data_IF_864610841375
#
_entry.id   IF_864610841375
#
_cell.length_a   1.000
_cell.length_b   1.000
_cell.length_c   1.000
_cell.angle_alpha   90.00
_cell.angle_beta   90.00
_cell.angle_gamma   90.00
#
_symmetry.space_group_name_H-M   'P 1'
#
loop_
_entity.id
_entity.type
_entity.pdbx_description
1 polymer ?
#
# COMPACT_ATOMS: atom_id res chain seq x y z
N UNK A 1 16.84 8.15 -3.89
CA UNK A 1 16.90 6.89 -3.81
C UNK A 1 16.19 5.64 -4.94
N UNK A 2 17.30 4.47 -5.28
CA UNK A 2 16.98 3.64 -6.45
C UNK A 2 16.86 2.49 -5.91
N UNK A 3 15.89 1.68 -6.39
CA UNK A 3 16.39 0.67 -6.57
C UNK A 3 17.19 -0.23 -7.94
N UNK A 4 18.53 -0.87 -7.30
CA UNK A 4 18.83 -2.00 -8.13
C UNK A 4 17.91 -3.48 -7.94
N UNK A 5 18.28 -3.65 -9.42
CA UNK A 5 17.22 -4.85 -9.76
C UNK A 5 18.09 -5.97 -10.57
N UNK A 6 18.62 -7.35 -10.10
CA UNK A 6 19.44 -8.30 -10.86
C UNK A 6 18.76 -9.26 -10.37
N UNK A 7 19.23 -10.96 -11.48
CA UNK A 7 18.55 -12.01 -11.17
C UNK A 7 20.16 -12.88 -11.19
N UNK A 8 19.94 -14.07 -10.20
CA UNK A 8 21.08 -14.81 -10.21
C UNK A 8 20.86 -16.28 -9.88
N UNK A 9 22.02 -17.10 -10.53
CA UNK A 9 21.13 -18.49 -10.02
C UNK A 9 21.01 -18.95 -8.81
N UNK A 10 20.52 -20.22 -8.54
CA UNK A 10 21.21 -20.70 -6.96
C UNK A 10 22.08 -20.94 -6.77
N UNK A 11 23.13 -21.58 -7.56
CA UNK A 11 24.44 -21.32 -6.81
C UNK A 11 25.50 -20.08 -6.95
N UNK A 12 25.33 -19.01 -7.35
CA UNK A 12 26.11 -17.70 -7.31
C UNK A 12 24.78 -17.44 -6.42
N UNK A 13 23.38 -17.02 -6.05
CA UNK A 13 23.38 -16.71 -4.51
C UNK A 13 24.05 -17.47 -3.31
N UNK A 14 24.11 -18.31 -3.12
CA UNK A 14 24.74 -18.81 -1.97
C UNK A 14 26.09 -19.03 -1.91
N UNK A 15 26.53 -18.67 -2.65
CA UNK A 15 27.81 -18.36 -2.69
C UNK A 15 28.14 -17.15 -2.70
N UNK A 16 27.90 -16.08 -3.27
CA UNK A 16 28.28 -14.66 -3.17
C UNK A 16 27.51 -14.11 -2.10
N UNK A 17 26.85 -14.60 -0.85
CA UNK A 17 25.97 -14.41 0.41
C UNK A 17 25.91 -12.71 -0.02
N UNK A 18 25.28 -12.33 -0.61
CA UNK A 18 25.37 -10.78 -0.77
C UNK A 18 24.35 -10.36 0.39
N UNK A 19 22.85 -10.92 0.81
CA UNK A 19 22.42 -10.62 1.49
C UNK A 19 22.85 -9.81 2.86
N UNK A 20 24.59 -10.37 3.08
CA UNK A 20 25.13 -9.92 4.44
C UNK A 20 25.99 -8.62 4.06
N UNK A 21 25.66 -7.88 2.80
CA UNK A 21 26.26 -6.53 2.40
C UNK A 21 25.52 -5.37 2.53
N UNK A 22 23.76 -5.76 2.35
CA UNK A 22 22.78 -4.97 2.21
C UNK A 22 21.76 -5.36 3.11
N UNK A 23 21.34 -3.79 3.88
CA UNK A 23 20.59 -3.97 4.66
C UNK A 23 18.78 -3.86 4.09
N UNK A 24 19.06 -3.26 3.31
CA UNK A 24 17.71 -2.65 2.25
C UNK A 24 17.41 -3.80 1.23
N UNK A 25 17.85 -5.17 1.01
CA UNK A 25 17.38 -5.82 0.32
C UNK A 25 16.06 -7.00 0.44
N UNK A 26 15.70 -7.35 -0.78
CA UNK A 26 14.51 -8.24 -0.84
C UNK A 26 15.03 -9.14 -2.31
N UNK A 27 14.87 -10.56 -1.77
CA UNK A 27 15.12 -11.40 -2.56
C UNK A 27 13.93 -13.05 -2.32
N UNK A 28 13.45 -13.04 -3.50
CA UNK A 28 12.58 -14.16 -4.25
C UNK A 28 13.18 -14.48 -5.30
N UNK A 29 12.94 -16.22 -4.77
CA UNK A 29 12.89 -17.20 -6.00
C UNK A 29 11.94 -17.48 -7.02
N UNK A 30 12.14 -17.51 -8.32
CA UNK A 30 11.03 -17.45 -9.16
C UNK A 30 11.56 -18.11 -9.97
N UNK A 31 11.34 -19.25 -10.67
CA UNK A 31 11.45 -20.02 -12.24
C UNK A 31 12.87 -20.09 -11.94
N UNK A 32 13.24 -20.85 -11.21
CA UNK A 32 14.54 -21.43 -11.15
C UNK A 32 16.09 -20.34 -11.12
N UNK A 33 15.51 -19.11 -10.90
CA UNK A 33 16.68 -17.74 -9.93
C UNK A 33 16.19 -17.22 -8.87
N UNK A 34 17.17 -16.61 -8.45
CA UNK A 34 16.72 -15.68 -7.50
C UNK A 34 16.78 -13.99 -7.78
N UNK A 35 15.99 -13.66 -7.97
CA UNK A 35 14.94 -12.02 -8.26
C UNK A 35 15.87 -11.54 -7.34
N UNK A 36 16.71 -10.38 -7.27
CA UNK A 36 17.03 -9.36 -5.86
C UNK A 36 17.18 -7.93 -6.42
N UNK A 37 16.68 -7.09 -5.28
CA UNK A 37 16.23 -5.73 -5.23
C UNK A 37 17.14 -5.14 -4.03
N UNK A 38 17.19 -4.12 -4.57
CA UNK A 38 18.27 -3.19 -3.31
C UNK A 38 18.07 -2.07 -3.44
N UNK A 39 17.40 -1.61 -2.31
CA UNK A 39 17.08 0.12 -2.18
C UNK A 39 17.96 0.88 -1.74
N UNK A 40 18.84 1.62 -2.53
CA UNK A 40 20.17 2.43 -2.29
C UNK A 40 20.09 3.66 -2.76
N UNK A 41 20.47 4.34 -1.49
CA UNK A 41 20.28 5.81 -1.40
C UNK A 41 21.58 6.16 -2.47
N UNK A 42 22.61 5.51 -2.28
CA UNK A 42 23.89 5.37 -2.79
C UNK A 42 24.24 4.65 -3.63
N UNK A 43 23.17 4.68 -5.18
CA UNK A 43 22.76 3.77 -5.91
C UNK A 43 24.12 3.19 -6.79
N UNK A 44 24.83 4.34 -7.10
CA UNK A 44 26.38 4.28 -7.64
C UNK A 44 27.19 3.50 -7.17
N UNK A 45 27.52 3.84 -6.07
CA UNK A 45 28.61 2.86 -5.36
C UNK A 45 28.07 1.43 -5.00
N UNK A 46 27.00 1.47 -4.94
CA UNK A 46 26.57 0.26 -4.01
C UNK A 46 26.56 -0.92 -6.14
N UNK A 47 26.24 -0.12 -7.06
CA UNK A 47 26.35 -0.64 -8.15
C UNK A 47 27.64 -0.90 -9.22
N UNK A 48 29.15 0.00 -8.78
CA UNK A 48 30.07 -0.34 -8.55
C UNK A 48 30.59 -1.89 -7.66
N UNK A 49 30.43 -1.61 -6.65
CA UNK A 49 30.44 -2.71 -5.67
C UNK A 49 30.23 -4.12 -5.89
N UNK A 50 28.57 -4.03 -6.38
CA UNK A 50 28.12 -4.91 -7.58
C UNK A 50 28.63 -5.70 -8.58
N UNK A 51 29.25 -5.09 -9.40
CA UNK A 51 29.97 -5.18 -10.65
C UNK A 51 31.38 -5.48 -10.45
N UNK A 52 31.90 -5.16 -9.56
CA UNK A 52 33.25 -5.24 -8.86
C UNK A 52 33.71 -6.65 -8.22
N UNK A 53 32.66 -6.58 -7.20
CA UNK A 53 33.15 -7.54 -6.18
C UNK A 53 32.31 -8.86 -6.46
N UNK A 54 31.38 -8.32 -6.53
CA UNK A 54 30.09 -9.45 -6.77
C UNK A 54 30.44 -10.42 -8.29
N UNK A 55 31.36 -9.06 -9.48
CA UNK A 55 30.70 -9.73 -10.95
C UNK A 55 29.95 -10.06 -11.34
N UNK A 56 28.82 -9.17 -10.64
CA UNK A 56 27.57 -8.86 -11.39
C UNK A 56 27.18 -7.90 -12.75
N UNK A 57 26.81 -8.55 -14.15
CA UNK A 57 27.01 -7.95 -15.24
C UNK A 57 25.76 -6.99 -15.39
N UNK A 58 24.71 -8.31 -15.16
CA UNK A 58 23.39 -7.64 -15.61
C UNK A 58 22.94 -6.85 -14.37
N UNK A 59 22.68 -5.77 -14.15
CA UNK A 59 22.43 -4.86 -13.24
C UNK A 59 21.64 -3.73 -13.70
N UNK A 60 20.01 -3.66 -13.72
CA UNK A 60 18.85 -2.46 -13.81
C UNK A 60 19.01 -1.63 -12.39
N UNK A 61 18.39 -0.31 -12.95
CA UNK A 61 18.80 0.38 -11.98
C UNK A 61 17.64 1.86 -12.29
N UNK A 62 16.40 1.48 -10.89
CA UNK A 62 15.51 2.23 -11.16
C UNK A 62 15.11 3.65 -10.10
N UNK A 63 15.17 4.57 -10.66
CA UNK A 63 15.04 5.99 -9.48
C UNK A 63 13.77 5.70 -8.49
N UNK A 64 13.50 5.24 -7.80
CA UNK A 64 12.26 5.64 -6.75
C UNK A 64 11.80 7.17 -6.69
N UNK A 65 10.49 7.35 -7.22
CA UNK A 65 10.18 8.62 -7.19
C UNK A 65 8.97 8.66 -5.25
N UNK A 66 9.56 9.59 -4.70
CA UNK A 66 8.75 9.75 -3.52
C UNK A 66 7.65 10.11 -3.90
N UNK A 67 6.86 8.97 -3.32
CA UNK A 67 5.03 9.04 -3.64
C UNK A 67 4.57 9.74 -2.28
N UNK A 68 4.12 10.73 -2.07
CA UNK A 68 3.20 11.12 -1.27
C UNK A 68 1.79 9.84 -0.48
N UNK A 69 1.95 8.85 -0.13
CA UNK A 69 1.32 7.60 0.23
C UNK A 69 -0.08 8.27 1.29
N UNK A 70 0.06 9.22 1.87
CA UNK A 70 -0.93 10.53 2.40
C UNK A 70 -2.05 10.77 1.81
N UNK A 71 -1.70 11.44 0.79
CA UNK A 71 -2.41 11.98 -0.69
C UNK A 71 -3.04 11.08 -1.34
N UNK A 72 -2.44 9.96 -2.03
CA UNK A 72 -3.07 8.31 -2.41
C UNK A 72 -4.68 7.88 -1.33
N UNK A 73 -4.09 7.75 -0.14
CA UNK A 73 -4.96 7.04 0.61
C UNK A 73 -5.97 8.18 0.86
N UNK A 74 -6.25 9.68 0.92
CA UNK A 74 -6.94 10.62 0.80
C UNK A 74 -7.91 10.43 -0.35
N UNK A 75 -7.34 9.91 -1.49
CA UNK A 75 -8.23 9.92 -2.79
C UNK A 75 -9.08 8.67 -2.73
N UNK A 76 -8.82 7.92 -2.03
CA UNK A 76 -9.11 6.55 -2.09
C UNK A 76 -10.65 6.44 -0.87
N UNK A 77 -10.39 7.22 -0.30
CA UNK A 77 -11.15 7.57 1.09
C UNK A 77 -13.16 7.91 0.77
N UNK A 78 -13.17 6.74 -0.03
CA UNK A 78 -14.92 7.10 -0.75
C UNK A 78 -16.03 7.23 0.41
N UNK A 79 -16.73 7.97 0.39
CA UNK A 79 -18.05 8.06 1.06
C UNK A 79 -18.78 6.57 1.13
N UNK A 80 -19.21 6.41 2.59
CA UNK A 80 -19.97 5.46 2.39
C UNK A 80 -21.50 5.38 2.75
N UNK A 81 -22.68 5.46 1.81
CA UNK A 81 -23.75 5.82 1.83
C UNK A 81 -25.01 4.53 1.54
N UNK A 82 -26.10 5.23 2.35
CA UNK A 82 -27.40 4.20 2.68
C UNK A 82 -28.44 4.83 2.06
N UNK A 83 -29.44 4.43 1.86
CA UNK A 83 -31.02 5.12 1.62
C UNK A 83 -30.59 6.45 2.35
N UNK A 84 -30.57 6.57 4.17
CA UNK A 84 -30.93 7.19 4.87
C UNK A 84 -29.38 7.98 5.57
N UNK A 85 -28.35 7.81 5.79
CA UNK A 85 -27.69 8.19 5.56
C UNK A 85 -26.30 7.73 5.02
N UNK A 86 -25.23 9.07 5.05
CA UNK A 86 -23.63 9.31 4.39
C UNK A 86 -22.92 9.07 5.53
N UNK A 87 -22.12 8.30 5.72
CA UNK A 87 -20.73 8.49 6.09
C UNK A 87 -19.77 9.39 5.71
N UNK A 88 -19.02 10.22 6.06
CA UNK A 88 -17.82 11.18 5.81
C UNK A 88 -16.76 11.25 6.32
N UNK A 89 -15.59 11.16 5.60
CA UNK A 89 -14.13 10.69 6.30
C UNK A 89 -13.08 12.35 6.37
N UNK A 90 -13.98 12.79 5.50
CA UNK A 90 -13.07 14.01 5.28
C UNK A 90 -14.06 15.62 4.66
N UNK A 91 -13.28 16.41 5.22
CA UNK A 91 -14.52 18.25 5.05
C UNK A 91 -14.76 18.28 3.97
N UNK A 92 -14.44 17.76 2.79
CA UNK A 92 -14.89 17.80 1.45
C UNK A 92 -15.49 16.71 0.59
N UNK A 93 -16.62 16.29 1.60
CA UNK A 93 -17.63 15.24 0.45
C UNK A 93 -18.60 15.77 -0.15
N UNK A 94 -18.77 16.07 -1.46
CA UNK A 94 -20.13 16.48 -2.22
C UNK A 94 -21.08 15.87 -1.25
N UNK A 95 -21.73 16.10 -0.52
CA UNK A 95 -22.86 15.74 1.12
C UNK A 95 -24.20 15.48 -0.21
N UNK A 96 -24.55 14.28 -0.45
CA UNK A 96 -25.66 13.69 -1.48
C UNK A 96 -26.51 14.43 -0.02
N UNK A 97 -27.34 14.71 -0.07
CA UNK A 97 -28.93 15.61 0.84
C UNK A 97 -29.43 13.95 0.97
N UNK A 98 -28.81 13.39 1.65
CA UNK A 98 -29.64 12.16 2.74
C UNK A 98 -30.14 12.59 4.11
N UNK A 99 -31.08 11.82 4.74
CA UNK A 99 -31.90 12.67 5.68
C UNK A 99 -30.79 13.00 6.64
N UNK A 100 -29.53 11.69 6.82
CA UNK A 100 -28.70 11.79 8.30
C UNK A 100 -27.47 11.85 7.68
N UNK A 101 -26.76 12.89 7.76
CA UNK A 101 -25.13 12.93 7.69
C UNK A 101 -24.20 12.83 8.72
N UNK A 102 -24.06 12.06 8.88
CA UNK A 102 -22.38 11.84 9.60
C UNK A 102 -21.07 11.46 9.44
N UNK A 103 -20.25 12.52 10.06
CA UNK A 103 -19.47 12.90 9.73
C UNK A 103 -18.73 11.98 11.03
N UNK A 104 -17.58 11.18 10.29
CA UNK A 104 -16.79 10.15 11.18
C UNK A 104 -15.36 10.69 11.13
N UNK A 105 -14.29 10.76 11.87
CA UNK A 105 -12.96 10.92 11.92
C UNK A 105 -12.06 9.84 11.46
N UNK A 106 -11.83 9.48 10.33
CA UNK A 106 -10.90 8.07 9.67
C UNK A 106 -9.80 7.95 10.93
N UNK A 107 -9.38 8.01 11.93
CA UNK A 107 -8.05 8.08 12.30
C UNK A 107 -7.99 6.97 13.12
N UNK A 108 -8.18 6.40 14.34
CA UNK A 108 -8.05 5.13 14.74
C UNK A 108 -9.30 3.96 15.04
N UNK A 109 -10.78 4.36 15.19
CA UNK A 109 -11.69 3.25 15.32
C UNK A 109 -12.11 3.23 14.70
N UNK A 110 -12.53 1.57 15.12
CA UNK A 110 -13.55 0.93 14.57
C UNK A 110 -15.24 1.62 13.86
N UNK A 111 -15.67 1.07 13.18
CA UNK A 111 -16.98 1.64 13.02
C UNK A 111 -17.36 2.93 11.98
N UNK A 112 -16.27 2.74 11.11
CA UNK A 112 -16.38 3.89 9.88
C UNK A 112 -17.57 4.17 8.87
N UNK A 113 -18.21 2.88 8.55
CA UNK A 113 -18.98 2.81 7.63
C UNK A 113 -18.67 1.56 6.96
N UNK A 114 -17.23 1.45 6.60
CA UNK A 114 -16.56 1.16 5.64
C UNK A 114 -16.57 -0.38 5.41
N UNK A 115 -16.45 -0.99 6.80
CA UNK A 115 -16.81 -2.74 7.19
C UNK A 115 -18.11 -3.16 7.06
N UNK A 116 -18.52 -4.03 6.06
CA UNK A 116 -19.77 -4.97 6.13
C UNK A 116 -20.49 -4.88 7.47
N UNK A 117 -20.35 -5.24 8.39
CA UNK A 117 -20.73 -5.25 9.71
C UNK A 117 -21.06 -3.85 9.85
N UNK A 118 -20.74 -2.80 9.99
CA UNK A 118 -21.02 -1.39 10.28
C UNK A 118 -21.79 -1.23 9.27
N UNK A 119 -21.96 -1.37 7.80
CA UNK A 119 -22.85 -1.59 6.82
C UNK A 119 -24.32 -1.85 7.18
N UNK A 120 -24.18 -2.86 6.85
CA UNK A 120 -25.47 -4.38 7.92
C UNK A 120 -25.95 -3.28 9.04
N UNK A 121 -25.11 -3.28 10.17
CA UNK A 121 -26.01 -2.52 11.28
C UNK A 121 -26.82 -1.18 11.21
N UNK A 122 -26.17 -0.20 10.24
CA UNK A 122 -26.67 1.11 9.78
C UNK A 122 -28.10 0.51 8.98
N UNK A 123 -28.14 -0.72 7.39
CA UNK A 123 -28.97 -0.76 7.23
C UNK A 123 -30.23 -1.18 8.04
N UNK A 124 -30.33 -2.33 9.19
CA UNK A 124 -30.86 -2.77 10.25
C UNK A 124 -31.79 -0.93 10.86
N UNK A 125 -30.85 -0.70 11.32
CA UNK A 125 -31.43 0.77 11.74
C UNK A 125 -32.46 1.23 10.97
N UNK A 126 -31.84 2.00 9.18
CA UNK A 126 -32.69 1.90 8.46
C UNK A 126 -34.18 1.47 9.06
N UNK A 127 -34.22 -0.04 8.76
CA UNK A 127 -35.52 -0.37 8.35
C UNK A 127 -35.93 -0.55 9.79
N UNK A 128 -35.65 -0.32 10.90
CA UNK A 128 -36.91 0.30 12.18
C UNK A 128 -37.32 0.95 11.95
N UNK A 129 -36.21 2.30 11.51
CA UNK A 129 -36.59 3.63 11.53
C UNK A 129 -37.83 3.62 10.57
N UNK A 130 -38.12 3.09 9.30
CA UNK A 130 -39.15 3.18 8.36
C UNK A 130 -40.46 2.08 9.05
N UNK A 131 -40.13 1.23 9.44
CA UNK A 131 -41.17 0.59 10.24
C UNK A 131 -41.76 1.34 11.55
N UNK A 132 -41.11 2.50 12.13
CA UNK A 132 -41.87 3.22 12.95
C UNK A 132 -42.74 4.62 12.44
N UNK A 133 -42.52 4.82 10.96
CA UNK A 133 -43.18 5.69 10.36
C UNK A 133 -44.06 5.45 9.70
N UNK A 134 -44.72 4.28 9.17
CA UNK A 134 -45.80 3.50 9.10
C UNK A 134 -46.28 2.73 10.28
#
# INVERSE_FOLDING_TARGET
MHKIFFTLSSTEFNKLKIINYFENIIYTYKERHWEIEIFSPNHKEDKTLLKDLFRIRKISTIPLKKKKWDLENNQTNVDVSTELFTFSSLKKSKVNKKRYSVKLHNTFAFGTGKHESTFLAIKNIELILKKKKN
#
